data_IF_431607148236
#
_entry.id   IF_431607148236
#
_cell.length_a   1.000
_cell.length_b   1.000
_cell.length_c   1.000
_cell.angle_alpha   90.00
_cell.angle_beta   90.00
_cell.angle_gamma   90.00
#
_symmetry.space_group_name_H-M   'P 1'
#
loop_
_entity.id
_entity.type
_entity.pdbx_description
1 polymer ?
#
# COMPACT_ATOMS: atom_id res chain seq x y z
N UNK A 1 29.22 -15.09 11.95
CA UNK A 1 29.80 -14.70 13.62
C UNK A 1 28.35 -15.09 14.15
N UNK A 2 28.83 -15.49 15.68
CA UNK A 2 27.70 -16.15 16.78
C UNK A 2 26.35 -15.26 16.42
N UNK A 3 25.47 -15.89 16.48
CA UNK A 3 23.74 -15.74 16.97
C UNK A 3 23.62 -15.71 18.37
N UNK A 4 23.66 -14.36 18.40
CA UNK A 4 22.72 -14.08 19.98
C UNK A 4 21.53 -14.81 20.44
N UNK A 5 21.21 -16.00 20.86
CA UNK A 5 19.35 -15.80 20.85
C UNK A 5 19.53 -14.95 22.27
N UNK A 6 19.25 -14.14 22.62
CA UNK A 6 18.40 -13.54 23.46
C UNK A 6 17.40 -14.02 24.34
N UNK A 7 17.23 -14.22 25.44
CA UNK A 7 16.51 -15.04 26.29
C UNK A 7 16.14 -13.91 26.77
N UNK A 8 14.76 -13.65 26.82
CA UNK A 8 14.39 -12.36 27.62
C UNK A 8 13.48 -12.75 28.72
N UNK A 9 14.15 -12.75 30.06
CA UNK A 9 13.97 -12.96 31.49
C UNK A 9 12.83 -12.27 32.07
N UNK A 10 11.60 -12.21 32.09
CA UNK A 10 10.34 -11.64 32.45
C UNK A 10 10.92 -11.13 34.36
N UNK A 11 10.91 -9.50 34.37
CA UNK A 11 11.77 -9.11 35.69
C UNK A 11 10.10 -7.89 35.97
N UNK A 12 9.20 -8.64 36.62
CA UNK A 12 8.02 -7.83 36.78
C UNK A 12 8.12 -6.91 38.04
N UNK A 13 7.89 -5.64 37.61
CA UNK A 13 7.86 -4.03 39.24
C UNK A 13 6.75 -3.81 38.42
N UNK A 14 5.53 -3.58 39.10
CA UNK A 14 4.17 -2.95 38.54
C UNK A 14 4.47 -1.63 39.50
N UNK A 15 4.00 -0.66 38.81
CA UNK A 15 3.80 0.64 39.59
C UNK A 15 2.48 0.94 38.19
N UNK A 16 1.36 1.23 38.82
CA UNK A 16 0.11 1.46 38.49
C UNK A 16 0.63 3.65 38.23
N UNK A 17 0.32 3.75 37.03
CA UNK A 17 -0.58 5.21 36.83
C UNK A 17 -1.38 5.44 35.55
N UNK A 18 -2.44 6.14 35.90
CA UNK A 18 -3.10 7.24 34.81
C UNK A 18 -3.77 6.36 33.29
N UNK A 19 -4.55 7.11 32.79
CA UNK A 19 -5.70 6.62 31.76
C UNK A 19 -4.74 7.75 30.65
N UNK A 20 -3.86 6.82 30.00
CA UNK A 20 -3.49 7.70 28.41
C UNK A 20 -2.59 6.90 27.61
N UNK A 21 -2.61 7.01 26.62
CA UNK A 21 -2.06 6.56 25.28
C UNK A 21 -0.78 5.80 25.07
N UNK A 22 -0.46 5.60 26.31
CA UNK A 22 1.01 5.68 27.30
C UNK A 22 0.85 4.51 28.27
N UNK A 23 -0.19 3.60 28.23
CA UNK A 23 -0.71 2.17 29.16
C UNK A 23 0.59 1.65 29.31
N UNK A 24 1.46 0.82 29.98
CA UNK A 24 2.96 0.28 29.60
C UNK A 24 2.31 -1.27 29.08
N UNK A 25 1.23 -2.03 28.80
CA UNK A 25 1.00 -2.81 27.82
C UNK A 25 0.79 -2.83 26.71
N UNK A 26 0.33 -1.58 26.19
CA UNK A 26 0.10 -1.10 24.81
C UNK A 26 1.86 -0.44 24.49
N UNK A 27 2.53 0.21 25.02
CA UNK A 27 4.00 0.62 24.82
C UNK A 27 4.57 -0.70 24.68
N UNK A 28 4.70 -1.50 25.40
CA UNK A 28 5.04 -2.79 25.39
C UNK A 28 4.95 -3.88 23.94
N UNK A 29 3.78 -3.67 24.25
CA UNK A 29 2.73 -4.34 22.58
C UNK A 29 3.16 -3.45 21.31
N UNK A 30 3.61 -2.36 21.48
CA UNK A 30 4.01 -1.69 20.31
C UNK A 30 5.73 -2.13 19.64
N UNK A 31 6.52 -1.80 20.86
CA UNK A 31 7.89 -1.98 21.20
C UNK A 31 8.14 -4.04 20.36
N UNK A 32 6.93 -4.75 20.92
CA UNK A 32 7.22 -6.21 20.54
C UNK A 32 7.23 -5.83 18.70
N UNK A 33 5.83 -5.69 18.47
CA UNK A 33 5.15 -5.28 17.63
C UNK A 33 6.45 -5.18 16.32
N UNK A 34 6.82 -3.57 16.41
CA UNK A 34 8.19 -2.97 15.86
C UNK A 34 9.22 -4.09 16.15
N UNK A 35 9.69 -4.61 16.76
CA UNK A 35 10.52 -5.80 17.03
C UNK A 35 10.63 -6.77 15.65
N UNK A 36 9.65 -7.28 15.99
CA UNK A 36 9.06 -8.54 14.87
C UNK A 36 9.09 -8.12 13.89
N UNK A 37 8.69 -6.81 13.37
CA UNK A 37 8.64 -5.84 11.82
C UNK A 37 9.83 -5.76 11.15
N UNK A 38 10.74 -5.55 12.18
CA UNK A 38 13.05 -5.07 11.95
C UNK A 38 13.00 -7.14 12.26
N UNK A 39 12.78 -7.72 12.38
CA UNK A 39 13.09 -8.95 12.21
C UNK A 39 12.88 -9.79 10.76
N UNK A 40 11.48 -9.47 10.55
CA UNK A 40 11.46 -9.19 8.99
C UNK A 40 11.72 -8.21 8.19
N UNK A 41 12.11 -7.47 8.71
CA UNK A 41 12.46 -6.65 7.41
C UNK A 41 14.29 -7.33 7.34
N UNK A 42 14.81 -7.60 8.42
CA UNK A 42 15.90 -8.36 8.18
C UNK A 42 16.19 -9.59 7.02
N UNK A 43 14.94 -10.35 7.67
CA UNK A 43 14.83 -11.54 6.97
C UNK A 43 14.23 -11.66 5.40
N UNK A 44 14.27 -10.17 4.70
CA UNK A 44 13.38 -10.08 3.83
C UNK A 44 14.65 -10.01 2.86
N UNK A 45 15.51 -9.57 3.06
CA UNK A 45 17.28 -9.00 2.64
C UNK A 45 17.98 -9.85 2.48
N UNK A 46 17.80 -11.51 2.65
CA UNK A 46 18.36 -13.00 2.48
C UNK A 46 19.77 -12.45 2.21
N UNK A 47 20.56 -11.65 3.80
CA UNK A 47 21.92 -11.36 3.89
C UNK A 47 23.01 -9.96 2.76
N UNK A 48 22.21 -9.74 1.81
CA UNK A 48 22.40 -8.68 1.18
C UNK A 48 21.92 -7.11 1.00
N UNK A 49 22.31 -6.62 2.17
CA UNK A 49 21.50 -5.22 2.22
C UNK A 49 22.31 -4.01 2.14
N UNK A 50 21.60 -3.45 1.15
CA UNK A 50 21.90 -2.11 0.68
C UNK A 50 22.75 -0.97 1.84
N UNK A 51 24.03 -0.59 1.69
CA UNK A 51 24.30 0.11 2.84
C UNK A 51 23.24 1.60 3.21
N UNK A 52 22.73 2.10 2.20
CA UNK A 52 21.69 2.68 2.84
C UNK A 52 20.71 2.66 3.62
N UNK A 53 20.59 1.58 3.08
CA UNK A 53 19.18 0.69 3.97
C UNK A 53 19.42 -0.36 5.25
N UNK A 54 20.78 -0.80 5.39
CA UNK A 54 21.19 -1.30 6.46
C UNK A 54 21.20 0.09 7.45
N UNK A 55 21.77 1.56 6.89
CA UNK A 55 21.94 2.75 8.01
C UNK A 55 20.62 2.55 8.35
N UNK A 56 19.15 2.73 7.63
CA UNK A 56 18.15 3.16 8.51
C UNK A 56 17.38 1.68 9.26
N UNK A 57 17.62 0.36 8.81
CA UNK A 57 17.46 -0.98 9.55
C UNK A 57 18.34 -0.59 11.13
N UNK A 58 19.99 -0.37 11.25
CA UNK A 58 20.58 0.00 12.18
C UNK A 58 20.04 1.00 13.14
N UNK A 59 19.81 2.21 12.75
CA UNK A 59 18.75 3.37 13.28
C UNK A 59 17.97 2.94 13.73
N UNK A 60 16.74 1.93 13.37
CA UNK A 60 15.40 1.47 13.74
C UNK A 60 15.62 0.73 15.36
N UNK A 61 16.60 -0.20 15.21
CA UNK A 61 17.18 -1.62 15.88
C UNK A 61 17.86 -0.51 17.37
N UNK A 62 18.74 0.57 16.69
CA UNK A 62 19.22 1.64 18.18
C UNK A 62 17.82 2.18 19.17
N UNK A 63 16.68 2.56 18.05
CA UNK A 63 15.40 3.04 18.51
C UNK A 63 14.84 2.08 19.48
N UNK A 64 14.63 0.75 18.75
CA UNK A 64 13.69 -0.20 19.34
C UNK A 64 14.47 -0.70 21.02
N UNK A 65 15.99 -0.72 21.15
CA UNK A 65 16.72 -0.60 22.40
C UNK A 65 16.11 -0.09 23.21
N UNK A 66 16.26 1.30 22.99
CA UNK A 66 16.53 2.66 23.45
C UNK A 66 15.07 3.04 23.67
N UNK A 67 14.29 2.65 23.44
CA UNK A 67 12.50 1.98 23.27
C UNK A 67 12.23 1.13 24.51
N UNK A 68 13.21 0.00 25.19
CA UNK A 68 12.93 -0.81 25.56
C UNK A 68 13.80 -0.39 27.01
N UNK A 69 14.62 0.09 26.86
CA UNK A 69 15.46 0.63 28.05
C UNK A 69 14.68 2.32 28.62
N UNK A 70 14.23 2.73 27.37
CA UNK A 70 12.96 4.48 28.52
C UNK A 70 11.30 3.14 28.99
N UNK A 71 11.11 2.20 28.46
CA UNK A 71 9.76 1.54 29.03
C UNK A 71 10.20 0.95 30.31
N UNK A 72 11.65 0.05 30.51
CA UNK A 72 11.93 -0.49 31.78
C UNK A 72 12.26 0.55 32.74
N UNK A 73 12.83 1.96 32.43
CA UNK A 73 12.89 3.34 33.26
C UNK A 73 11.67 3.87 33.87
N UNK A 74 10.11 3.40 33.24
CA UNK A 74 8.87 3.56 33.51
C UNK A 74 8.65 5.59 32.84
N UNK A 75 9.41 5.46 31.71
CA UNK A 75 9.20 6.05 31.00
C UNK A 75 8.41 6.12 29.34
N UNK A 76 7.09 6.09 29.59
CA UNK A 76 6.36 5.49 28.44
C UNK A 76 6.18 6.33 27.32
N UNK A 77 6.05 8.03 27.86
CA UNK A 77 5.92 8.14 26.51
C UNK A 77 7.09 8.30 25.82
N UNK A 78 8.31 8.57 25.97
CA UNK A 78 9.54 8.26 25.32
C UNK A 78 9.45 7.06 24.94
N UNK A 79 9.59 5.81 25.50
CA UNK A 79 9.78 4.77 24.98
C UNK A 79 8.32 4.46 23.72
N UNK A 80 7.14 4.83 23.79
CA UNK A 80 6.05 4.91 22.91
C UNK A 80 7.02 6.32 21.48
N UNK A 81 7.75 7.12 21.92
CA UNK A 81 7.66 7.74 20.61
C UNK A 81 9.39 6.97 19.92
N UNK A 82 9.87 6.34 20.47
CA UNK A 82 10.99 5.81 20.10
C UNK A 82 10.90 4.46 19.60
N UNK A 83 9.33 3.99 19.88
CA UNK A 83 9.03 2.67 19.04
C UNK A 83 8.39 3.09 17.69
N UNK A 84 7.80 3.85 17.76
CA UNK A 84 7.02 5.02 16.74
C UNK A 84 7.90 5.43 15.29
N UNK A 85 9.24 6.24 15.64
CA UNK A 85 10.20 6.24 15.15
C UNK A 85 10.82 5.11 14.64
N UNK A 86 11.18 4.23 15.27
CA UNK A 86 11.92 2.95 14.62
C UNK A 86 10.93 2.23 13.85
N UNK A 87 9.35 2.36 13.96
CA UNK A 87 8.48 1.80 12.50
C UNK A 87 8.74 2.70 11.62
N UNK A 88 8.94 3.89 12.01
CA UNK A 88 8.89 4.94 10.47
C UNK A 88 10.55 4.54 9.85
N UNK A 89 11.38 4.40 10.48
CA UNK A 89 12.57 4.07 9.80
C UNK A 89 12.31 2.40 8.83
N UNK A 90 11.96 1.64 9.67
CA UNK A 90 11.19 0.16 9.35
C UNK A 90 10.78 -0.03 7.33
N UNK A 91 9.54 0.87 8.12
CA UNK A 91 8.75 1.37 7.00
C UNK A 91 9.76 2.10 5.61
N UNK A 92 10.49 3.08 5.88
CA UNK A 92 11.48 3.86 4.61
C UNK A 92 12.65 2.71 4.52
N UNK A 93 12.85 1.61 5.15
CA UNK A 93 13.92 0.97 4.31
C UNK A 93 12.84 -0.41 3.58
N UNK A 94 11.84 -0.95 3.98
CA UNK A 94 10.55 -1.37 3.32
C UNK A 94 10.78 -0.74 2.08
N UNK A 95 10.35 0.68 2.10
CA UNK A 95 9.92 1.29 1.15
C UNK A 95 10.90 1.74 0.27
N UNK A 96 12.08 1.47 0.53
CA UNK A 96 13.42 1.43 -0.52
C UNK A 96 13.85 0.55 -0.89
N UNK A 97 13.30 -1.03 -0.67
CA UNK A 97 13.11 -2.30 -0.81
C UNK A 97 12.20 -2.27 -1.95
N UNK A 98 11.21 -1.52 -1.71
CA UNK A 98 10.52 -1.61 -3.28
C UNK A 98 10.30 -1.16 -4.35
N UNK A 99 11.70 0.56 -4.05
CA UNK A 99 12.33 0.89 -4.61
C UNK A 99 13.52 -0.12 -5.67
N UNK A 100 13.82 -1.12 -5.59
CA UNK A 100 14.20 -2.59 -6.17
C UNK A 100 13.30 -2.23 -7.48
N UNK A 101 13.53 -0.41 -7.77
CA UNK A 101 12.07 -0.17 -8.64
C UNK A 101 12.08 -0.61 -9.88
N UNK A 102 10.70 -1.01 -9.95
CA UNK A 102 10.01 -1.56 -11.03
C UNK A 102 10.94 -0.69 -12.39
N UNK A 103 11.69 0.82 -12.33
CA UNK A 103 12.54 1.00 -12.97
C UNK A 103 13.30 0.93 -13.52
N UNK A 104 14.21 -0.09 -12.53
CA UNK A 104 15.28 -1.16 -12.30
C UNK A 104 15.25 -2.18 -13.06
N UNK A 105 13.72 -2.56 -12.66
CA UNK A 105 13.62 -4.47 -14.00
C UNK A 105 13.21 -3.44 -15.05
N UNK A 106 12.75 -2.44 -15.00
CA UNK A 106 12.92 -2.18 -16.58
C UNK A 106 13.76 -1.80 -17.23
N UNK A 107 14.92 -1.07 -16.43
CA UNK A 107 15.98 -0.94 -17.17
C UNK A 107 16.82 -2.31 -17.77
N UNK A 108 17.09 -3.21 -16.12
CA UNK A 108 17.99 -4.86 -16.50
C UNK A 108 17.07 -5.12 -17.67
N UNK A 109 15.84 -5.31 -18.05
CA UNK A 109 14.92 -5.93 -18.86
C UNK A 109 15.33 -5.06 -20.68
N UNK A 110 15.21 -3.73 -20.47
CA UNK A 110 15.72 -3.10 -21.53
C UNK A 110 17.03 -2.85 -21.91
N UNK A 111 17.81 -3.19 -20.71
CA UNK A 111 19.11 -3.30 -21.19
C UNK A 111 19.64 -4.86 -21.69
N UNK A 112 19.07 -5.37 -21.48
CA UNK A 112 19.19 -6.94 -22.20
C UNK A 112 18.76 -7.19 -23.61
N UNK A 113 17.39 -6.53 -24.06
CA UNK A 113 17.45 -6.21 -25.50
C UNK A 113 17.70 -5.24 -26.36
N UNK A 114 18.69 -4.36 -25.69
CA UNK A 114 19.56 -3.59 -26.48
C UNK A 114 20.76 -4.57 -26.50
N UNK A 115 20.98 -5.23 -25.88
CA UNK A 115 22.44 -5.98 -25.92
C UNK A 115 21.90 -7.04 -27.13
N UNK A 116 20.95 -7.85 -26.99
CA UNK A 116 20.23 -8.58 -28.06
C UNK A 116 20.72 -8.10 -29.48
N UNK A 117 19.63 -7.04 -29.50
CA UNK A 117 19.52 -6.37 -30.80
C UNK A 117 20.96 -5.66 -31.49
N UNK A 118 22.00 -5.56 -30.82
CA UNK A 118 23.21 -5.21 -30.89
C UNK A 118 23.75 -6.24 -31.49
N UNK A 119 24.00 -7.36 -30.95
CA UNK A 119 24.59 -8.63 -31.70
C UNK A 119 23.51 -9.00 -32.80
N UNK A 120 23.08 -8.76 -33.23
CA UNK A 120 21.98 -9.30 -34.37
C UNK A 120 22.52 -8.11 -35.60
N UNK A 121 22.53 -6.87 -35.09
CA UNK A 121 22.78 -5.52 -35.97
C UNK A 121 24.71 -6.16 -36.63
N UNK A 122 25.08 -5.80 -35.34
CA UNK A 122 26.57 -5.95 -35.70
C UNK A 122 26.81 -6.05 -37.17
N UNK A 123 26.63 -7.96 -36.97
CA UNK A 123 27.75 -8.24 -38.42
C UNK A 123 26.91 -7.62 -39.74
N UNK A 124 25.73 -7.13 -39.47
CA UNK A 124 24.80 -5.95 -40.82
C UNK A 124 25.68 -5.30 -41.16
N UNK A 125 26.12 -4.26 -40.29
CA UNK A 125 26.84 -2.56 -40.31
C UNK A 125 28.05 -3.05 -40.85
N UNK A 126 28.74 -4.18 -40.21
CA UNK A 126 30.23 -4.28 -40.81
C UNK A 126 29.94 -4.63 -42.28
N UNK A 127 29.13 -5.69 -42.26
CA UNK A 127 28.98 -5.79 -44.18
C UNK A 127 28.56 -4.89 -45.08
N UNK A 128 28.12 -4.07 -44.80
CA UNK A 128 27.74 -2.82 -45.52
C UNK A 128 28.78 -1.77 -45.72
N UNK A 129 29.59 -1.18 -44.56
CA UNK A 129 30.96 -0.53 -45.10
C UNK A 129 29.95 1.06 -44.64
N UNK A 130 28.09 1.31 -44.14
CA UNK A 130 27.67 2.63 -44.03
C UNK A 130 28.02 3.91 -43.00
N UNK A 131 28.74 4.45 -43.11
CA UNK A 131 29.38 5.40 -41.96
C UNK A 131 28.58 5.83 -41.40
N UNK A 132 27.13 6.11 -41.77
CA UNK A 132 26.00 6.99 -40.83
C UNK A 132 25.74 5.89 -40.08
N UNK A 133 25.29 4.25 -40.77
CA UNK A 133 24.94 3.51 -39.82
C UNK A 133 25.93 2.92 -38.84
N UNK A 134 27.20 3.21 -38.95
CA UNK A 134 28.12 3.02 -38.24
C UNK A 134 28.40 3.85 -37.05
N UNK A 135 28.14 4.86 -37.47
CA UNK A 135 28.50 6.21 -35.99
C UNK A 135 27.11 6.31 -35.44
N UNK A 136 25.53 5.88 -35.81
CA UNK A 136 24.42 5.69 -34.72
C UNK A 136 24.72 3.86 -34.04
N UNK A 137 25.68 2.89 -34.95
CA UNK A 137 25.78 2.54 -34.17
C UNK A 137 26.19 2.09 -32.95
N UNK A 138 28.08 3.44 -33.18
CA UNK A 138 28.73 3.10 -32.28
C UNK A 138 28.30 4.27 -30.80
N UNK A 139 27.30 5.15 -31.09
CA UNK A 139 26.31 6.23 -30.45
C UNK A 139 25.33 5.38 -29.38
N UNK A 140 24.53 4.12 -29.94
CA UNK A 140 23.84 2.91 -29.60
C UNK A 140 24.80 2.41 -28.56
N UNK A 141 25.98 2.01 -28.72
CA UNK A 141 26.93 1.51 -27.70
C UNK A 141 27.01 2.56 -26.55
N UNK A 142 27.46 3.35 -26.68
CA UNK A 142 27.92 4.52 -25.95
C UNK A 142 26.72 4.78 -24.59
N UNK A 143 25.57 4.63 -25.62
CA UNK A 143 24.43 5.14 -24.46
C UNK A 143 24.10 3.99 -23.43
N UNK A 144 24.11 2.53 -24.58
CA UNK A 144 24.04 1.11 -23.88
C UNK A 144 25.05 0.93 -22.46
N UNK A 145 26.45 1.34 -22.35
CA UNK A 145 27.72 1.37 -21.79
C UNK A 145 27.04 2.50 -20.47
N UNK A 146 26.66 3.61 -21.13
CA UNK A 146 26.39 4.69 -20.06
C UNK A 146 24.72 4.53 -18.96
N UNK A 147 23.94 3.50 -19.49
CA UNK A 147 22.99 2.52 -18.95
C UNK A 147 23.36 1.84 -17.63
N UNK A 148 24.31 1.29 -18.43
CA UNK A 148 25.06 0.00 -17.47
C UNK A 148 25.52 0.62 -16.27
N UNK A 149 26.56 1.85 -16.57
CA UNK A 149 27.31 2.00 -15.67
C UNK A 149 25.88 3.05 -14.58
N UNK A 150 25.14 3.65 -15.42
CA UNK A 150 24.36 4.21 -14.02
C UNK A 150 23.38 3.54 -13.66
N UNK A 151 22.87 1.43 -14.29
CA UNK A 151 22.10 0.93 -13.03
C UNK A 151 23.27 0.42 -12.57
N UNK A 152 24.71 0.18 -12.60
CA UNK A 152 25.58 -0.16 -11.08
C UNK A 152 25.77 1.10 -10.12
N UNK A 153 25.21 2.16 -10.82
CA UNK A 153 25.46 3.83 -9.41
C UNK A 153 24.11 3.23 -8.89
N UNK A 154 23.37 2.25 -9.47
CA UNK A 154 21.98 2.58 -8.61
C UNK A 154 21.01 3.59 -9.14
N UNK A 155 21.26 4.28 -10.25
CA UNK A 155 20.89 5.48 -10.56
C UNK A 155 19.40 4.68 -11.88
N UNK A 156 18.30 3.94 -11.43
CA UNK A 156 17.40 3.34 -11.97
C UNK A 156 16.98 4.46 -13.54
N UNK A 157 16.04 5.50 -13.24
CA UNK A 157 15.80 6.15 -13.86
C UNK A 157 16.85 6.96 -15.11
N UNK A 158 17.88 6.83 -14.99
CA UNK A 158 19.04 7.57 -15.62
C UNK A 158 19.02 6.08 -16.65
N UNK A 159 19.55 5.22 -15.84
CA UNK A 159 19.75 3.75 -16.95
C UNK A 159 18.73 3.80 -17.79
N UNK A 160 16.65 3.56 -17.15
CA UNK A 160 16.26 3.03 -18.00
C UNK A 160 15.95 4.61 -19.58
N UNK A 161 16.20 5.86 -19.03
CA UNK A 161 16.14 6.67 -20.04
C UNK A 161 17.64 6.31 -20.94
N UNK A 162 18.80 6.15 -20.81
CA UNK A 162 19.78 5.86 -21.94
C UNK A 162 19.62 4.29 -22.53
N UNK A 163 19.20 3.56 -22.16
CA UNK A 163 18.47 1.96 -22.26
C UNK A 163 17.42 2.68 -23.56
N UNK A 164 16.78 3.12 -23.20
CA UNK A 164 15.30 3.83 -24.42
C UNK A 164 16.23 4.61 -25.36
N UNK A 165 16.92 5.19 -25.44
CA UNK A 165 17.84 6.27 -26.01
C UNK A 165 18.57 5.21 -27.43
N UNK A 166 19.21 3.75 -26.34
CA UNK A 166 19.72 3.21 -26.99
C UNK A 166 19.10 2.20 -28.32
N UNK A 167 17.79 1.89 -27.52
CA UNK A 167 17.27 0.86 -28.41
C UNK A 167 16.75 1.32 -29.42
N UNK A 168 16.02 2.91 -29.19
CA UNK A 168 15.39 3.59 -30.36
C UNK A 168 16.27 3.66 -31.71
N UNK A 169 17.90 3.87 -31.35
CA UNK A 169 18.86 4.04 -32.39
C UNK A 169 19.03 2.55 -33.13
N UNK A 170 19.28 1.55 -32.19
CA UNK A 170 19.00 0.42 -32.93
C UNK A 170 17.89 -0.34 -33.40
N UNK A 171 16.39 0.50 -33.38
CA UNK A 171 15.19 0.15 -34.10
C UNK A 171 15.83 0.93 -35.59
N UNK A 172 15.82 2.48 -35.43
CA UNK A 172 15.99 2.75 -36.98
C UNK A 172 17.37 2.18 -37.79
N UNK A 173 18.57 2.04 -37.28
CA UNK A 173 19.53 1.25 -37.90
C UNK A 173 18.69 0.24 -38.11
N UNK A 174 18.26 -1.19 -37.67
CA UNK A 174 17.17 -2.03 -38.42
C UNK A 174 16.43 -1.95 -39.08
N UNK A 175 15.54 -0.85 -39.19
CA UNK A 175 14.78 -0.65 -40.02
C UNK A 175 15.16 0.00 -41.10
N UNK A 176 16.39 0.76 -41.47
CA UNK A 176 17.75 1.46 -42.60
C UNK A 176 17.67 0.28 -43.53
N UNK A 177 18.20 -0.91 -42.36
CA UNK A 177 19.28 -1.99 -42.85
C UNK A 177 17.55 -2.98 -43.72
N UNK A 178 16.65 -3.21 -43.46
CA UNK A 178 15.73 -3.66 -43.41
C UNK A 178 14.38 -2.80 -44.57
N UNK A 179 14.60 -1.79 -44.96
CA UNK A 179 13.13 -1.17 -46.03
C UNK A 179 13.50 0.40 -45.91
N UNK A 180 14.75 1.25 -45.59
CA UNK A 180 15.22 2.24 -45.76
C UNK A 180 13.78 3.61 -45.12
N UNK A 181 13.82 4.65 -45.37
CA UNK A 181 13.09 5.78 -44.75
C UNK A 181 11.89 5.31 -44.13
N UNK A 182 11.17 4.40 -45.27
CA UNK A 182 9.94 4.04 -44.44
C UNK A 182 9.44 3.08 -43.72
N UNK A 183 10.42 2.29 -43.43
CA UNK A 183 10.61 1.48 -42.32
C UNK A 183 11.15 2.15 -41.10
N UNK A 184 12.24 3.16 -41.16
CA UNK A 184 11.94 3.92 -39.85
C UNK A 184 11.41 4.80 -39.51
N UNK A 185 9.93 4.89 -40.25
CA UNK A 185 8.67 5.82 -39.77
C UNK A 185 8.03 4.60 -39.22
N UNK A 186 7.72 3.48 -39.49
CA UNK A 186 7.08 2.42 -39.14
C UNK A 186 7.63 2.08 -37.72
N UNK A 187 8.62 1.97 -37.64
CA UNK A 187 9.53 1.86 -36.46
C UNK A 187 8.83 2.78 -35.34
N UNK A 188 9.04 4.38 -35.52
CA UNK A 188 8.81 5.50 -34.98
C UNK A 188 7.30 5.03 -34.12
N UNK A 189 6.10 4.70 -35.54
CA UNK A 189 4.58 4.37 -34.96
C UNK A 189 4.76 3.32 -33.87
N UNK A 190 5.41 2.11 -34.13
CA UNK A 190 5.82 1.42 -33.38
C UNK A 190 6.35 1.43 -32.11
N UNK A 191 7.22 2.27 -31.62
CA UNK A 191 8.25 3.00 -30.29
C UNK A 191 6.56 3.64 -29.94
N UNK A 192 6.07 4.39 -30.38
CA UNK A 192 5.00 5.18 -29.36
C UNK A 192 3.88 4.72 -29.37
N UNK A 193 3.44 2.77 -29.87
CA UNK A 193 3.05 1.88 -29.64
C UNK A 193 3.16 1.60 -27.92
N UNK A 194 4.50 0.74 -28.05
CA UNK A 194 4.72 0.61 -26.57
C UNK A 194 5.03 1.67 -25.51
N UNK A 195 5.15 2.53 -25.95
CA UNK A 195 5.37 3.73 -25.17
C UNK A 195 3.54 3.43 -24.06
N UNK A 196 2.52 3.57 -25.00
CA UNK A 196 1.28 3.46 -24.59
C UNK A 196 1.44 2.22 -23.65
N UNK A 197 1.69 1.05 -24.27
CA UNK A 197 1.32 -0.33 -23.61
C UNK A 197 1.95 -0.76 -22.28
N UNK A 198 3.46 0.27 -21.98
CA UNK A 198 4.44 0.45 -20.99
C UNK A 198 3.35 1.27 -19.84
N UNK A 199 2.84 2.58 -20.38
CA UNK A 199 1.82 3.43 -19.27
C UNK A 199 0.98 2.25 -18.93
N UNK A 200 -0.06 1.83 -19.58
CA UNK A 200 -1.32 1.53 -19.01
C UNK A 200 -0.60 0.04 -17.80
N UNK A 201 1.02 -0.40 -17.89
CA UNK A 201 1.49 -1.30 -17.26
C UNK A 201 2.42 -0.10 -15.78
N UNK A 202 2.61 0.70 -16.48
CA UNK A 202 3.02 1.16 -15.39
C UNK A 202 2.19 2.22 -14.47
N UNK A 203 1.12 2.85 -14.53
CA UNK A 203 0.05 3.73 -13.78
C UNK A 203 -1.27 3.03 -13.28
N UNK A 204 -1.29 1.43 -13.25
CA UNK A 204 -1.82 0.57 -12.99
C UNK A 204 -1.07 -0.46 -12.14
N UNK A 205 0.17 -0.62 -12.06
CA UNK A 205 0.96 -2.19 -11.67
C UNK A 205 0.17 -2.64 -10.65
N UNK A 206 -0.13 -3.97 -10.72
CA UNK A 206 -0.51 -4.84 -9.64
C UNK A 206 -2.34 -4.39 -9.43
N UNK A 207 -3.12 -3.42 -10.19
CA UNK A 207 -4.77 -3.35 -9.94
C UNK A 207 -5.43 -3.35 -11.28
N UNK A 208 -4.23 -3.88 -12.68
CA UNK A 208 -5.14 -4.51 -14.01
C UNK A 208 -6.00 -5.64 -13.22
N UNK A 209 -7.44 -5.20 -13.94
CA UNK A 209 -8.51 -6.48 -14.08
C UNK A 209 -7.96 -7.45 -15.41
N UNK A 210 -8.38 -8.48 -15.12
CA UNK A 210 -8.05 -9.84 -15.98
C UNK A 210 -8.79 -9.47 -17.48
N UNK A 211 -10.05 -8.92 -17.21
CA UNK A 211 -10.58 -8.57 -18.94
C UNK A 211 -9.32 -7.28 -19.38
N UNK A 212 -8.61 -6.34 -18.88
CA UNK A 212 -7.89 -5.71 -19.39
C UNK A 212 -6.03 -6.69 -19.32
N UNK A 213 -5.79 -7.24 -18.43
CA UNK A 213 -5.02 -7.82 -18.36
C UNK A 213 -4.66 -8.53 -20.04
N UNK A 214 -5.83 -9.57 -20.45
CA UNK A 214 -6.03 -9.60 -21.30
C UNK A 214 -6.04 -8.83 -22.85
N UNK A 215 -6.43 -7.80 -22.74
CA UNK A 215 -6.14 -6.86 -23.97
C UNK A 215 -4.81 -6.72 -23.55
N UNK A 216 -3.82 -6.55 -23.01
CA UNK A 216 -2.82 -5.68 -22.55
C UNK A 216 -2.11 -7.04 -23.34
N UNK A 217 -2.13 -8.21 -22.55
CA UNK A 217 -1.23 -9.80 -23.26
C UNK A 217 -1.19 -9.31 -24.94
N UNK A 218 -2.83 -9.31 -25.47
CA UNK A 218 -3.11 -9.25 -26.85
C UNK A 218 -2.29 -8.29 -27.31
N UNK A 219 -2.32 -7.10 -27.23
CA UNK A 219 -1.33 -5.81 -27.40
C UNK A 219 -0.22 -6.15 -27.34
N UNK A 220 0.26 -6.84 -26.46
CA UNK A 220 2.02 -7.43 -26.48
C UNK A 220 2.34 -8.26 -27.72
N UNK A 221 1.18 -9.53 -27.65
CA UNK A 221 1.59 -10.49 -29.21
C UNK A 221 1.20 -9.68 -30.19
N UNK A 222 0.18 -9.04 -30.04
CA UNK A 222 0.26 -8.03 -31.87
C UNK A 222 1.51 -7.52 -31.78
N UNK A 223 2.43 -6.39 -30.76
CA UNK A 223 3.58 -5.82 -31.02
C UNK A 223 4.74 -6.81 -31.43
N UNK A 224 4.93 -7.80 -31.03
CA UNK A 224 5.86 -8.84 -31.41
C UNK A 224 5.64 -9.39 -32.31
N UNK A 225 4.51 -9.58 -33.09
CA UNK A 225 3.92 -9.77 -34.04
C UNK A 225 4.53 -8.47 -35.32
N UNK A 226 4.19 -7.58 -34.80
CA UNK A 226 4.37 -6.34 -36.37
C UNK A 226 6.35 -6.44 -36.29
N UNK A 227 6.88 -6.78 -35.17
CA UNK A 227 8.21 -6.63 -35.28
C UNK A 227 8.93 -7.36 -35.96
N UNK A 228 8.25 -8.51 -36.31
CA UNK A 228 8.41 -10.10 -37.04
C UNK A 228 8.21 -9.44 -38.14
N UNK A 229 7.04 -8.91 -38.31
CA UNK A 229 7.33 -8.58 -39.89
C UNK A 229 8.09 -7.21 -40.48
N UNK A 230 8.18 -6.42 -39.30
CA UNK A 230 9.49 -5.20 -40.09
C UNK A 230 10.49 -5.93 -40.41
N UNK A 231 11.16 -6.59 -39.54
CA UNK A 231 12.10 -7.84 -39.45
C UNK A 231 12.36 -8.12 -41.04
N UNK A 232 11.50 -8.78 -41.46
CA UNK A 232 10.76 -9.51 -42.70
C UNK A 232 10.45 -8.08 -43.98
N UNK A 233 10.62 -6.75 -43.67
CA UNK A 233 10.64 -6.01 -44.34
C UNK A 233 9.12 -5.88 -45.01
N UNK A 234 7.81 -6.23 -44.39
CA UNK A 234 6.41 -6.22 -44.36
C UNK A 234 5.93 -5.14 -44.00
N UNK A 235 6.27 -3.69 -44.58
CA UNK A 235 5.83 -2.58 -43.45
C UNK A 235 4.51 -2.84 -43.44
N UNK A 236 3.75 -3.19 -44.09
CA UNK A 236 2.22 -3.05 -43.99
C UNK A 236 1.35 -3.85 -43.14
N UNK A 237 2.18 -4.57 -43.03
CA UNK A 237 1.49 -5.68 -41.64
C UNK A 237 2.36 -4.98 -40.59
N UNK A 238 3.53 -4.85 -40.27
CA UNK A 238 4.15 -4.08 -39.48
C UNK A 238 2.98 -3.12 -38.75
N UNK A 239 3.02 -2.21 -39.58
CA UNK A 239 1.82 -1.03 -39.58
C UNK A 239 0.06 -1.21 -39.14
N UNK A 240 -0.39 -2.50 -39.74
CA UNK A 240 -1.39 -2.88 -39.23
C UNK A 240 -1.50 -3.41 -37.68
N UNK A 241 -0.37 -4.64 -37.82
CA UNK A 241 -0.27 -4.89 -36.22
C UNK A 241 -0.29 -4.30 -35.36
N UNK A 242 1.17 -3.04 -35.44
CA UNK A 242 1.32 -2.17 -34.36
C UNK A 242 -0.47 -1.31 -34.07
N UNK A 243 -1.01 -0.54 -35.49
CA UNK A 243 -2.00 -0.01 -34.77
C UNK A 243 -3.21 -1.03 -34.19
N UNK A 244 -3.42 -2.10 -34.43
CA UNK A 244 -4.26 -3.14 -33.73
C UNK A 244 -3.42 -3.16 -32.16
N UNK A 245 -2.37 -3.76 -31.74
CA UNK A 245 -1.70 -3.41 -30.43
C UNK A 245 -2.28 -2.60 -29.82
N UNK A 246 -1.89 -1.23 -30.54
CA UNK A 246 -2.21 0.35 -30.08
C UNK A 246 -3.66 0.41 -29.36
N UNK A 247 -4.64 -0.16 -30.65
CA UNK A 247 -5.78 0.36 -30.09
C UNK A 247 -6.41 -0.78 -28.61
N UNK A 248 -5.65 -1.87 -28.47
CA UNK A 248 -6.19 -2.89 -27.41
C UNK A 248 -5.08 -2.37 -26.59
N UNK A 249 -4.14 -1.57 -26.36
CA UNK A 249 -3.33 -1.20 -25.14
C UNK A 249 -4.69 -0.01 -24.92
N UNK A 250 -5.18 1.05 -25.85
CA UNK A 250 -6.21 1.92 -25.10
C UNK A 250 -7.46 1.55 -24.70
N UNK A 251 -8.30 0.28 -24.97
CA UNK A 251 -9.28 0.09 -24.89
C UNK A 251 -8.86 -1.08 -23.18
N UNK A 252 -7.37 -1.58 -23.34
CA UNK A 252 -7.53 -1.58 -21.54
C UNK A 252 -7.04 -0.51 -20.62
N UNK A 253 -6.38 0.64 -20.75
CA UNK A 253 -6.38 1.62 -20.44
C UNK A 253 -7.89 2.24 -19.96
N UNK A 254 -8.83 2.25 -20.91
CA UNK A 254 -10.14 3.29 -20.91
C UNK A 254 -10.96 2.07 -19.90
N UNK A 255 -10.65 0.41 -20.14
CA UNK A 255 -11.66 -0.31 -19.30
C UNK A 255 -10.93 0.01 -17.60
N UNK A 256 -9.72 0.23 -17.49
CA UNK A 256 -9.08 0.51 -16.34
C UNK A 256 -9.68 1.39 -15.49
N UNK A 257 -9.37 2.70 -16.19
CA UNK A 257 -10.55 3.95 -15.72
C UNK A 257 -12.02 4.02 -15.51
N UNK A 258 -12.61 3.23 -16.48
CA UNK A 258 -13.71 3.11 -16.00
C UNK A 258 -14.34 2.24 -14.72
N UNK A 259 -13.84 1.69 -14.58
CA UNK A 259 -13.41 0.74 -13.33
C UNK A 259 -13.53 1.39 -11.79
N UNK A 260 -12.41 1.93 -12.02
CA UNK A 260 -11.64 2.40 -10.99
C UNK A 260 -12.86 4.10 -10.43
N UNK A 261 -13.82 4.76 -11.55
CA UNK A 261 -14.59 5.34 -11.73
C UNK A 261 -16.17 4.85 -11.25
N UNK A 262 -16.39 3.38 -11.20
CA UNK A 262 -17.22 2.64 -10.64
C UNK A 262 -17.51 2.21 -9.22
N UNK A 263 -15.75 1.61 -9.34
CA UNK A 263 -15.38 1.63 -7.43
C UNK A 263 -15.76 2.87 -6.57
N UNK A 264 -15.28 3.94 -7.37
CA UNK A 264 -15.14 5.35 -6.38
C UNK A 264 -16.87 6.00 -6.23
N UNK A 265 -17.56 5.53 -7.55
CA UNK A 265 -18.98 6.08 -7.43
C UNK A 265 -19.58 4.87 -6.56
N UNK A 266 -19.66 3.66 -5.76
CA UNK A 266 -19.86 2.88 -5.71
C UNK A 266 -19.34 2.90 -3.74
N UNK A 267 -18.43 3.29 -3.30
CA UNK A 267 -17.66 3.95 -2.27
C UNK A 267 -18.71 5.26 -1.78
N UNK A 268 -19.27 6.14 -2.78
CA UNK A 268 -19.26 7.61 -2.31
C UNK A 268 -21.08 7.08 -2.00
N UNK A 269 -21.41 6.19 -2.76
CA UNK A 269 -23.00 5.71 -2.85
C UNK A 269 -23.35 5.04 -1.42
N UNK A 270 -22.26 4.07 -1.15
CA UNK A 270 -22.57 3.27 0.20
C UNK A 270 -22.33 4.20 1.58
N UNK A 271 -21.31 5.80 1.46
CA UNK A 271 -21.06 6.43 2.01
C UNK A 271 -22.66 7.36 2.57
N UNK A 272 -23.21 8.06 1.33
CA UNK A 272 -24.34 8.63 1.58
C UNK A 272 -25.18 7.58 2.00
N UNK A 273 -25.40 6.05 1.92
CA UNK A 273 -26.46 5.14 2.58
C UNK A 273 -26.03 4.93 3.67
N UNK A 274 -25.03 5.23 4.12
CA UNK A 274 -24.52 4.92 6.11
C UNK A 274 -24.75 6.29 6.55
N UNK A 275 -24.28 7.38 6.02
CA UNK A 275 -24.82 8.63 6.89
C UNK A 275 -26.35 8.86 6.63
N UNK A 276 -27.43 8.42 5.48
CA UNK A 276 -28.90 8.51 5.80
C UNK A 276 -29.84 7.76 6.52
N UNK A 277 -28.92 6.61 6.91
CA UNK A 277 -29.46 5.27 7.57
C UNK A 277 -28.85 6.11 9.36
N UNK A 278 -27.58 6.10 9.47
CA UNK A 278 -27.66 6.66 10.69
C UNK A 278 -28.29 8.41 10.82
N UNK A 279 -28.40 9.11 10.32
CA UNK A 279 -29.30 10.09 10.41
C UNK A 279 -30.85 9.60 10.98
N UNK A 280 -31.91 8.95 10.10
CA UNK A 280 -32.82 7.90 10.44
C UNK A 280 -32.48 7.63 12.31
N UNK A 281 -31.38 6.90 12.01
CA UNK A 281 -31.34 6.00 13.55
C UNK A 281 -31.40 7.09 14.86
N UNK A 282 -30.74 8.38 15.11
CA UNK A 282 -30.38 9.90 15.47
C UNK A 282 -31.47 10.40 15.51
N UNK A 283 -31.86 10.82 17.08
CA UNK A 283 -32.75 11.34 17.14
C UNK A 283 -32.26 13.45 17.38
N UNK A 284 -31.74 13.82 16.04
CA UNK A 284 -31.02 14.51 15.95
C UNK A 284 -31.81 15.65 16.23
N UNK A 285 -31.57 16.92 16.76
CA UNK A 285 -31.83 18.41 16.93
C UNK A 285 -32.44 19.12 15.44
N UNK A 286 -33.18 19.78 14.89
CA UNK A 286 -34.06 19.85 13.73
C UNK A 286 -32.99 20.28 12.79
N UNK A 287 -31.81 21.64 13.66
CA UNK A 287 -31.22 22.53 12.56
C UNK A 287 -29.68 21.44 12.61
N UNK A 288 -29.13 20.49 13.19
CA UNK A 288 -28.10 19.73 12.55
C UNK A 288 -28.38 18.30 11.65
N UNK A 289 -30.01 18.33 11.47
CA UNK A 289 -30.65 17.34 10.68
C UNK A 289 -30.76 17.37 9.69
N UNK A 290 -31.21 18.79 9.58
CA UNK A 290 -30.95 19.79 8.50
C UNK A 290 -29.59 19.47 7.75
N UNK A 291 -28.48 20.10 8.54
CA UNK A 291 -27.18 20.32 8.41
C UNK A 291 -26.83 19.35 7.72
N UNK A 292 -27.02 17.76 7.90
CA UNK A 292 -26.44 16.57 7.62
C UNK A 292 -27.19 16.17 6.04
N UNK A 293 -28.44 16.73 6.31
CA UNK A 293 -29.14 15.93 4.90
C UNK A 293 -29.04 17.14 3.60
N UNK A 294 -28.79 18.63 3.91
CA UNK A 294 -27.88 19.58 3.01
C UNK A 294 -26.63 19.04 2.57
N UNK A 295 -25.96 17.80 3.10
CA UNK A 295 -24.23 17.76 2.83
C UNK A 295 -25.10 16.61 2.17
N UNK A 296 -25.90 15.43 2.78
CA UNK A 296 -26.40 14.13 1.75
C UNK A 296 -26.53 14.56 0.79
N UNK A 297 -27.17 15.78 0.29
CA UNK A 297 -27.62 16.39 -0.70
C UNK A 297 -26.54 17.25 -2.10
N UNK A 298 -25.52 18.02 -1.34
CA UNK A 298 -25.13 18.17 -1.68
C UNK A 298 -23.58 17.19 -2.20
N UNK A 299 -23.89 15.91 -1.64
CA UNK A 299 -22.65 14.77 -1.88
C UNK A 299 -23.16 14.03 -3.22
N UNK A 300 -24.61 14.17 -3.31
CA UNK A 300 -25.40 13.14 -4.02
C UNK A 300 -25.26 14.82 -5.89
N UNK A 301 -25.39 15.35 -5.45
CA UNK A 301 -25.31 16.36 -6.57
C UNK A 301 -23.63 16.29 -6.86
N UNK A 302 -22.76 16.42 -6.04
CA UNK A 302 -21.50 16.55 -7.03
C UNK A 302 -21.07 14.85 -7.38
N UNK A 303 -21.71 14.24 -7.11
CA UNK A 303 -21.90 12.89 -7.78
C UNK A 303 -22.17 12.92 -9.03
N UNK A 304 -23.51 13.46 -9.48
CA UNK A 304 -24.24 13.38 -10.62
C UNK A 304 -22.96 14.01 -11.23
N UNK A 305 -22.47 15.42 -10.90
CA UNK A 305 -21.34 16.06 -11.82
C UNK A 305 -19.92 15.28 -11.43
N UNK A 306 -19.95 13.76 -11.40
CA UNK A 306 -18.41 13.16 -11.70
C UNK A 306 -17.42 13.87 -10.36
N UNK A 307 -17.98 15.08 -9.66
CA UNK A 307 -16.57 15.51 -9.04
C UNK A 307 -16.68 14.78 -7.41
N UNK A 308 -15.98 13.62 -7.80
CA UNK A 308 -15.82 12.46 -6.59
C UNK A 308 -15.08 13.04 -5.66
N UNK A 309 -13.64 13.71 -5.57
CA UNK A 309 -12.90 14.77 -5.32
C UNK A 309 -14.23 15.36 -3.63
N UNK A 310 -15.09 16.50 -4.41
CA UNK A 310 -16.00 16.93 -3.64
C UNK A 310 -17.11 16.57 -3.11
N UNK A 311 -17.41 15.05 -3.61
CA UNK A 311 -18.53 14.43 -2.98
C UNK A 311 -18.26 14.02 -1.98
N UNK A 312 -16.90 13.42 -1.88
CA UNK A 312 -16.03 12.62 -0.76
C UNK A 312 -15.83 13.57 0.79
N UNK A 313 -15.86 15.09 -0.08
CA UNK A 313 -15.34 15.69 1.19
C UNK A 313 -16.96 15.99 1.67
N UNK A 314 -18.32 16.15 1.55
CA UNK A 314 -19.15 16.23 1.81
C UNK A 314 -19.82 15.33 3.06
N UNK A 315 -19.51 13.92 2.24
CA UNK A 315 -19.39 12.95 3.26
C UNK A 315 -18.99 12.71 4.31
N UNK A 316 -17.10 13.24 4.18
CA UNK A 316 -16.29 13.11 5.22
C UNK A 316 -16.63 14.15 6.21
N UNK A 317 -17.70 15.23 5.97
CA UNK A 317 -17.93 16.24 6.92
C UNK A 317 -19.22 16.27 7.32
N UNK A 318 -20.30 15.26 6.77
CA UNK A 318 -21.70 14.89 7.53
C UNK A 318 -21.05 13.57 8.45
N UNK A 319 -19.98 12.62 7.96
CA UNK A 319 -19.64 11.72 9.36
C UNK A 319 -19.29 12.27 10.26
N UNK A 320 -18.45 13.06 10.09
CA UNK A 320 -17.68 14.05 11.04
C UNK A 320 -18.50 14.46 12.43
N UNK A 321 -19.82 15.36 11.58
CA UNK A 321 -20.87 15.78 12.24
C UNK A 321 -22.02 14.82 12.75
N UNK A 322 -22.18 14.04 12.29
CA UNK A 322 -22.37 12.31 13.15
C UNK A 322 -21.60 11.89 14.37
N UNK A 323 -20.41 11.60 13.97
CA UNK A 323 -19.50 11.02 14.98
C UNK A 323 -19.34 12.15 15.62
N UNK A 324 -19.25 13.42 15.53
CA UNK A 324 -19.46 14.69 16.82
C UNK A 324 -20.81 14.31 17.48
N UNK A 325 -21.79 13.86 17.17
CA UNK A 325 -22.96 13.75 17.72
C UNK A 325 -22.51 12.29 18.47
N UNK A 326 -22.00 11.02 17.99
CA UNK A 326 -22.60 9.89 18.03
C UNK A 326 -21.27 9.77 19.73
N UNK A 327 -20.23 10.85 19.75
CA UNK A 327 -19.32 11.24 21.00
C UNK A 327 -20.12 12.04 21.79
N UNK A 328 -21.28 12.92 21.91
CA UNK A 328 -21.95 13.57 22.56
C UNK A 328 -23.63 13.35 22.69
N UNK A 329 -24.15 11.93 22.52
CA UNK A 329 -25.49 11.82 22.48
C UNK A 329 -25.58 9.94 23.38
N UNK A 330 -24.03 9.99 23.65
CA UNK A 330 -24.05 8.48 24.49
C UNK A 330 -24.00 8.78 26.36
N UNK A 331 -23.95 10.10 26.44
CA UNK A 331 -24.27 10.45 27.94
C UNK A 331 -25.12 10.05 28.64
N UNK A 332 -25.75 9.07 28.93
CA UNK A 332 -26.32 8.36 29.83
C UNK A 332 -26.85 6.77 29.54
N UNK A 333 -26.23 5.67 29.47
CA UNK A 333 -26.69 4.19 29.59
C UNK A 333 -28.06 4.32 30.25
N UNK A 334 -29.21 4.09 30.02
CA UNK A 334 -30.55 3.31 30.83
C UNK A 334 -29.85 2.51 32.29
N UNK A 335 -30.38 2.92 33.31
CA UNK A 335 -30.19 1.55 34.61
C UNK A 335 -30.83 0.48 33.34
N UNK A 336 -31.69 0.15 33.41
CA UNK A 336 -31.71 -1.25 32.51
C UNK A 336 -31.17 -1.49 31.64
N UNK A 337 -30.47 -0.80 30.52
CA UNK A 337 -29.78 -1.08 29.88
C UNK A 337 -28.05 -1.92 30.45
N UNK A 338 -27.74 -1.19 31.23
CA UNK A 338 -26.82 -1.34 32.63
C UNK A 338 -27.33 -2.54 32.96
N UNK A 339 -28.20 -2.83 33.71
CA UNK A 339 -28.29 -4.09 34.24
C UNK A 339 -28.23 -5.01 34.05
N UNK A 340 -29.15 -5.09 32.38
CA UNK A 340 -29.00 -6.43 31.73
C UNK A 340 -27.56 -6.72 31.45
N UNK A 341 -26.82 -5.72 30.66
CA UNK A 341 -25.14 -5.91 30.71
C UNK A 341 -24.62 -6.41 31.46
N UNK A 342 -25.02 -5.93 32.68
CA UNK A 342 -24.29 -6.82 33.72
C UNK A 342 -24.74 -8.40 34.14
N UNK A 343 -25.52 -8.53 33.98
CA UNK A 343 -26.60 -10.11 34.44
C UNK A 343 -25.77 -10.89 33.04
N UNK A 344 -25.85 -10.29 31.77
CA UNK A 344 -25.02 -11.19 30.77
C UNK A 344 -23.96 -11.53 30.61
N UNK A 345 -22.89 -10.39 31.37
CA UNK A 345 -21.45 -10.78 31.55
C UNK A 345 -21.33 -11.52 32.77
N UNK A 346 -22.08 -11.67 33.97
CA UNK A 346 -22.19 -12.63 35.26
C UNK A 346 -22.33 -13.97 34.75
N UNK A 347 -23.31 -14.35 33.75
CA UNK A 347 -23.72 -15.58 33.34
C UNK A 347 -22.49 -15.84 32.30
N UNK A 348 -21.40 -15.19 31.50
CA UNK A 348 -20.45 -15.67 31.22
C UNK A 348 -19.53 -15.90 31.82
N UNK A 349 -19.40 -14.90 32.71
CA UNK A 349 -18.33 -14.95 33.60
C UNK A 349 -17.86 -16.68 34.71
N UNK A 350 -19.74 -16.42 35.39
CA UNK A 350 -19.85 -18.06 35.75
C UNK A 350 -19.85 -19.27 35.16
N UNK A 351 -19.74 -19.21 33.51
CA UNK A 351 -19.98 -20.09 32.77
C UNK A 351 -18.34 -20.85 32.71
N UNK A 352 -17.18 -19.96 33.09
CA UNK A 352 -16.05 -20.01 32.34
C UNK A 352 -15.06 -20.56 33.40
N UNK A 353 -14.72 -22.03 33.30
CA UNK A 353 -14.11 -22.81 34.15
C UNK A 353 -11.85 -23.50 33.84
N UNK A 354 -11.39 -22.62 34.01
CA UNK A 354 -10.11 -22.07 33.54
C UNK A 354 -9.48 -23.34 34.18
N UNK A 355 -8.63 -23.89 33.28
CA UNK A 355 -7.65 -25.12 33.64
C UNK A 355 -6.46 -24.58 34.07
N UNK A 356 -6.11 -23.63 33.60
CA UNK A 356 -4.04 -23.01 33.41
C UNK A 356 -4.35 -21.90 34.33
N UNK A 357 -3.11 -21.31 34.65
CA UNK A 357 -2.74 -20.30 35.63
C UNK A 357 -3.87 -19.44 35.16
N UNK A 358 -3.07 -19.11 34.00
CA UNK A 358 -3.40 -17.92 33.34
C UNK A 358 -5.06 -17.33 32.72
N UNK A 359 -5.73 -18.49 32.53
CA UNK A 359 -7.08 -18.57 32.40
C UNK A 359 -7.63 -18.07 33.90
N UNK A 360 -7.24 -19.02 34.75
CA UNK A 360 -7.51 -18.13 36.30
C UNK A 360 -7.15 -17.06 36.45
N UNK A 361 -6.30 -16.18 36.05
CA UNK A 361 -5.49 -14.97 36.43
C UNK A 361 -6.70 -14.28 35.46
N UNK A 362 -7.07 -14.37 34.31
CA UNK A 362 -7.74 -13.98 33.63
C UNK A 362 -9.23 -13.46 34.39
N UNK A 363 -9.63 -14.80 34.60
CA UNK A 363 -11.02 -14.86 35.16
C UNK A 363 -11.29 -14.00 36.13
N UNK A 364 -10.08 -13.94 37.21
CA UNK A 364 -10.20 -13.02 38.77
C UNK A 364 -9.68 -11.52 38.24
N UNK A 365 -9.69 -11.06 36.96
CA UNK A 365 -9.54 -9.81 36.42
C UNK A 365 -10.78 -9.36 35.96
N UNK A 366 -11.42 -10.14 35.22
CA UNK A 366 -12.51 -10.36 34.61
C UNK A 366 -13.88 -10.37 36.08
N UNK A 367 -13.95 -10.70 37.09
CA UNK A 367 -14.69 -10.68 38.39
C UNK A 367 -14.12 -9.43 38.75
N UNK A 368 -13.01 -9.25 38.93
CA UNK A 368 -12.91 -7.76 39.59
C UNK A 368 -13.34 -6.88 39.07
N UNK A 369 -13.69 -6.63 37.61
CA UNK A 369 -13.82 -5.78 36.79
C UNK A 369 -15.55 -5.65 36.70
N UNK A 370 -16.30 -6.96 36.42
CA UNK A 370 -17.47 -6.99 36.95
C UNK A 370 -18.00 -6.07 38.08
N UNK A 371 -17.15 -6.83 39.24
CA UNK A 371 -17.37 -6.23 40.35
C UNK A 371 -17.35 -4.57 41.06
N UNK A 372 -16.11 -4.08 40.26
CA UNK A 372 -16.18 -2.78 40.22
C UNK A 372 -17.51 -1.98 39.53
N UNK A 373 -17.74 -2.57 38.03
CA UNK A 373 -19.23 -2.29 37.40
C UNK A 373 -20.50 -2.34 38.26
N UNK A 374 -20.19 -3.31 39.07
CA UNK A 374 -21.88 -3.51 40.15
C UNK A 374 -21.89 -2.50 40.79
N UNK A 375 -20.69 -2.01 41.67
CA UNK A 375 -20.64 -1.05 42.35
C UNK A 375 -20.85 0.63 41.83
N UNK A 376 -20.27 1.08 40.92
CA UNK A 376 -20.61 2.12 39.88
C UNK A 376 -21.94 2.23 39.17
N UNK A 377 -22.90 0.86 39.22
CA UNK A 377 -24.10 0.92 38.85
C UNK A 377 -24.92 1.34 40.23
N UNK A 378 -24.76 0.85 41.22
CA UNK A 378 -25.21 1.30 42.94
C UNK A 378 -24.75 2.43 42.68
N UNK A 379 -24.02 3.20 42.72
CA UNK A 379 -23.88 4.77 42.70
C UNK A 379 -24.16 5.48 41.58
N UNK A 380 -24.88 4.88 40.52
CA UNK A 380 -25.88 5.64 39.97
C UNK A 380 -24.93 5.91 38.80
N UNK A 381 -23.87 5.67 38.84
CA UNK A 381 -22.71 6.18 37.68
C UNK A 381 -22.69 5.00 36.41
N UNK A 382 -24.00 5.28 35.68
CA UNK A 382 -24.26 4.27 34.68
C UNK A 382 -22.97 3.91 33.81
N UNK A 383 -22.67 4.96 32.98
CA UNK A 383 -21.86 5.40 32.15
C UNK A 383 -20.55 4.27 32.45
N UNK A 384 -19.71 4.59 33.34
CA UNK A 384 -19.00 3.99 34.28
C UNK A 384 -18.86 2.62 34.35
N UNK A 385 -20.01 2.02 34.78
CA UNK A 385 -20.70 0.85 35.14
C UNK A 385 -20.85 0.20 33.41
N UNK A 386 -21.24 0.78 32.44
CA UNK A 386 -21.36 -0.42 31.28
C UNK A 386 -20.22 -0.44 30.71
N UNK A 387 -18.91 0.55 31.09
CA UNK A 387 -17.88 0.61 30.13
C UNK A 387 -16.55 -0.63 31.18
N UNK A 388 -16.89 -0.39 32.51
CA UNK A 388 -16.38 -1.53 32.82
C UNK A 388 -17.18 -3.04 32.69
N UNK A 389 -18.53 -3.35 32.30
CA UNK A 389 -19.00 -4.34 32.28
C UNK A 389 -18.49 -5.25 31.04
N UNK A 390 -18.18 -3.55 30.39
CA UNK A 390 -17.76 -4.10 28.83
C UNK A 390 -16.26 -4.73 29.13
N UNK A 391 -15.23 -4.22 29.55
CA UNK A 391 -14.13 -4.54 29.36
C UNK A 391 -14.29 -6.08 30.63
N UNK A 392 -14.77 -6.29 31.38
CA UNK A 392 -14.93 -7.55 32.34
C UNK A 392 -15.52 -8.88 31.45
N UNK A 393 -16.39 -8.34 30.32
CA UNK A 393 -16.74 -9.17 28.78
C UNK A 393 -15.76 -9.53 27.98
N UNK A 394 -14.90 -8.87 27.46
CA UNK A 394 -13.86 -9.06 27.22
C UNK A 394 -12.79 -9.55 27.56
N UNK A 395 -12.36 -9.33 28.91
CA UNK A 395 -11.62 -10.48 29.16
C UNK A 395 -12.04 -11.47 29.62
N UNK A 396 -13.53 -12.13 29.70
CA UNK A 396 -14.00 -13.59 30.15
C UNK A 396 -14.24 -13.86 28.64
N UNK A 397 -14.20 -13.47 27.60
CA UNK A 397 -13.88 -14.10 26.36
C UNK A 397 -12.64 -14.63 25.52
N UNK A 398 -11.67 -13.78 26.40
CA UNK A 398 -10.36 -14.37 25.85
C UNK A 398 -10.35 -15.81 27.01
N UNK A 399 -10.68 -16.18 27.57
CA UNK A 399 -10.42 -17.43 28.68
C UNK A 399 -11.08 -18.55 27.91
N UNK A 400 -11.95 -18.07 26.51
CA UNK A 400 -12.83 -19.59 25.99
C UNK A 400 -11.93 -19.73 25.22
#
# INVERSE_FOLDING_TARGET
>A
MKRIIIIILAGVLILFAQGNSSSPGRVLHLIETVSEQLEQAYEQFDGDIPENVSAYLNQAEELIEQAMTEYNNGNMTLARQLAEQSQNMINRAITMKREESQEMRQARRRLEQCRQWLEKIAPKITALADNQLTDLFARAEQLLESAQSALEKENAKLANSLAKQSFSLLRKISAKLSGGVNAEKVADVMEYTEQIIERVENEFAGEIPDEADVLLNLARELQNSANKALDRGDLRAATDLTMSARKRAQDAYKYVGERKDLQTINAIQKGIEQISSALEQLELERELSQTVQNLISDAKNALEQNNYSQANTYIERAKKLLGEIGAHSDDNPSRESVSQAIQLTDELINSISPTDETGKNLLKQANSKQGEAKQEFENGNLSDALNKTRVAKSIAEQIK
#
